data_IF_370361869590
#
_entry.id   IF_370361869590
#
_cell.length_a   1.000
_cell.length_b   1.000
_cell.length_c   1.000
_cell.angle_alpha   90.00
_cell.angle_beta   90.00
_cell.angle_gamma   90.00
#
_symmetry.space_group_name_H-M   'P 1'
#
loop_
_entity.id
_entity.type
_entity.pdbx_description
1 polymer ?
#
# COMPACT_ATOMS: atom_id res chain seq x y z
N UNK A 1 12.88 20.12 -6.55
CA UNK A 1 13.49 19.15 -5.61
C UNK A 1 12.90 17.89 -6.52
N UNK A 2 13.13 17.35 -7.23
CA UNK A 2 12.80 16.33 -8.08
C UNK A 2 12.18 14.75 -7.00
N UNK A 3 11.43 14.54 -7.09
CA UNK A 3 10.52 13.27 -6.38
C UNK A 3 11.28 12.05 -6.60
N UNK A 4 11.87 11.72 -5.35
CA UNK A 4 12.52 10.40 -5.52
C UNK A 4 12.15 9.13 -5.90
N UNK A 5 10.88 8.99 -6.33
CA UNK A 5 10.11 8.03 -7.13
C UNK A 5 10.35 8.22 -8.72
N UNK A 6 10.31 9.89 -9.18
CA UNK A 6 10.75 10.20 -10.11
C UNK A 6 12.36 9.67 -10.62
N UNK A 7 13.33 9.38 -9.70
CA UNK A 7 15.10 8.37 -10.14
C UNK A 7 14.85 7.22 -10.09
N UNK A 8 13.68 6.54 -9.51
CA UNK A 8 13.80 4.83 -10.00
C UNK A 8 13.26 5.03 -11.39
N UNK A 9 12.60 5.69 -12.13
CA UNK A 9 12.12 5.43 -12.93
C UNK A 9 13.07 5.80 -14.24
N UNK A 10 14.26 6.64 -14.00
CA UNK A 10 15.37 6.98 -15.00
C UNK A 10 16.79 6.37 -14.79
N UNK A 11 16.87 5.27 -13.96
CA UNK A 11 17.79 4.52 -13.68
C UNK A 11 18.33 3.12 -14.02
N UNK A 12 17.08 2.56 -14.48
CA UNK A 12 17.00 1.09 -14.87
C UNK A 12 17.11 1.23 -16.51
N UNK A 13 17.05 1.81 -17.72
CA UNK A 13 17.12 1.57 -19.15
C UNK A 13 17.80 2.50 -19.63
N UNK A 14 18.54 3.30 -19.10
CA UNK A 14 19.72 4.35 -19.87
C UNK A 14 21.40 3.98 -20.33
N UNK A 15 21.74 3.03 -20.17
CA UNK A 15 22.44 2.23 -20.37
C UNK A 15 22.73 0.63 -21.52
N UNK A 16 21.72 1.17 -22.63
CA UNK A 16 21.92 -0.05 -23.62
C UNK A 16 22.98 -0.47 -24.33
N UNK A 17 24.08 -0.81 -23.47
CA UNK A 17 25.54 -0.95 -24.23
C UNK A 17 25.73 -2.81 -24.04
N UNK A 18 24.53 -3.39 -24.72
CA UNK A 18 24.50 -5.06 -24.59
C UNK A 18 24.92 -5.63 -23.58
N UNK A 19 24.98 -5.15 -22.52
CA UNK A 19 25.35 -5.74 -21.09
C UNK A 19 23.71 -6.21 -20.15
N UNK A 20 23.39 -7.24 -19.90
CA UNK A 20 22.28 -7.59 -19.37
C UNK A 20 21.65 -6.40 -18.10
N UNK A 21 20.90 -5.93 -18.41
CA UNK A 21 19.73 -5.33 -17.21
C UNK A 21 19.75 -6.01 -16.09
N UNK A 22 20.33 -5.89 -15.35
CA UNK A 22 20.25 -7.02 -13.71
C UNK A 22 19.13 -6.03 -12.85
N UNK A 23 17.64 -5.74 -13.71
CA UNK A 23 16.58 -5.08 -13.38
C UNK A 23 16.04 -6.24 -12.72
N UNK A 24 15.45 -6.63 -11.60
CA UNK A 24 14.81 -7.22 -10.36
C UNK A 24 13.22 -6.69 -10.34
N UNK A 25 12.50 -7.64 -10.42
CA UNK A 25 11.31 -7.10 -10.69
C UNK A 25 10.29 -7.50 -9.75
N UNK A 26 9.49 -7.26 -8.96
CA UNK A 26 8.41 -7.60 -8.28
C UNK A 26 7.40 -8.68 -8.52
N UNK A 27 6.70 -9.37 -7.85
CA UNK A 27 6.21 -10.23 -8.53
C UNK A 27 4.60 -9.90 -9.17
N UNK A 28 4.41 -8.75 -9.68
CA UNK A 28 3.90 -8.36 -10.18
C UNK A 28 4.61 -7.71 -11.70
N UNK A 29 6.02 -7.61 -11.73
CA UNK A 29 6.40 -7.12 -12.89
C UNK A 29 6.97 -5.72 -13.24
N UNK A 30 7.08 -5.35 -11.68
CA UNK A 30 7.75 -3.91 -11.67
C UNK A 30 9.19 -3.73 -11.06
N UNK A 31 9.93 -2.91 -12.04
CA UNK A 31 11.37 -2.93 -11.44
C UNK A 31 11.31 -2.27 -10.20
N UNK A 32 12.32 -2.94 -9.26
CA UNK A 32 12.67 -2.57 -7.93
C UNK A 32 14.42 -2.45 -7.79
N UNK A 33 14.31 -1.31 -6.79
CA UNK A 33 16.12 -0.76 -6.77
C UNK A 33 16.59 -2.27 -6.33
N UNK A 34 17.92 -2.64 -6.66
CA UNK A 34 18.65 -3.93 -5.90
C UNK A 34 19.48 -3.74 -4.98
N UNK A 35 19.97 -1.65 -4.67
CA UNK A 35 21.13 -1.68 -3.89
C UNK A 35 20.42 -1.31 -2.60
N UNK A 36 20.73 -1.49 -1.58
CA UNK A 36 20.68 -0.67 -0.26
C UNK A 36 20.67 0.06 0.19
N UNK A 37 19.14 0.78 0.25
CA UNK A 37 19.38 2.23 0.00
C UNK A 37 18.32 3.23 1.11
N UNK A 38 18.29 3.73 2.01
CA UNK A 38 16.87 4.25 2.90
C UNK A 38 16.09 5.33 2.42
N UNK A 39 15.23 4.66 1.79
CA UNK A 39 13.79 6.12 1.89
C UNK A 39 12.87 6.56 2.93
N UNK A 40 12.29 7.61 2.75
CA UNK A 40 11.80 8.00 3.72
C UNK A 40 10.48 8.83 3.29
N UNK A 41 9.26 8.69 4.11
CA UNK A 41 8.51 9.78 3.87
C UNK A 41 7.62 9.96 5.12
N UNK A 42 7.83 11.44 5.04
CA UNK A 42 7.70 12.48 6.26
C UNK A 42 6.18 12.49 6.55
N UNK A 43 5.13 12.44 5.37
CA UNK A 43 3.18 12.39 5.61
C UNK A 43 2.88 11.67 4.72
N UNK A 44 2.83 10.29 5.51
CA UNK A 44 1.81 9.33 4.55
C UNK A 44 0.17 9.93 4.04
N UNK A 45 -0.54 10.79 5.03
CA UNK A 45 -1.70 10.85 4.99
C UNK A 45 -1.77 12.02 4.07
N UNK A 46 -0.81 13.24 3.89
CA UNK A 46 -1.10 13.71 2.72
C UNK A 46 -0.41 13.76 1.55
N UNK A 47 -0.46 12.39 1.23
CA UNK A 47 -0.14 11.47 -0.10
C UNK A 47 -1.23 11.40 -1.08
N UNK A 48 -2.48 11.51 -0.08
CA UNK A 48 -3.54 11.37 -0.62
C UNK A 48 -4.74 11.83 -0.03
N UNK A 49 -5.74 12.19 -0.98
CA UNK A 49 -6.99 13.19 -0.77
C UNK A 49 -8.37 12.29 -0.93
N UNK A 50 -9.13 12.56 0.22
CA UNK A 50 -10.01 12.17 0.34
C UNK A 50 -11.61 12.52 -0.70
N UNK A 51 -12.05 12.00 -1.73
CA UNK A 51 -12.60 12.61 -2.86
C UNK A 51 -13.88 11.86 -2.48
N UNK A 52 -15.05 12.94 -2.45
CA UNK A 52 -16.81 12.85 -2.32
C UNK A 52 -17.39 11.33 -2.71
N UNK A 53 -17.78 10.77 -2.40
CA UNK A 53 -18.78 10.00 -2.30
C UNK A 53 -17.85 9.00 -2.92
N UNK A 54 -16.27 8.44 -3.01
CA UNK A 54 -15.59 7.82 -3.26
C UNK A 54 -14.42 7.03 -2.67
N UNK A 55 -14.01 5.83 -3.24
CA UNK A 55 -12.81 5.37 -2.52
C UNK A 55 -11.68 5.13 -3.69
N UNK A 56 -10.71 5.97 -3.42
CA UNK A 56 -9.41 6.12 -3.61
C UNK A 56 -7.69 5.60 -3.12
N UNK A 57 -6.94 4.86 -4.29
CA UNK A 57 -5.83 4.28 -3.48
C UNK A 57 -4.66 4.92 -4.60
N UNK A 58 -3.54 4.94 -3.72
CA UNK A 58 -2.17 5.56 -4.56
C UNK A 58 -1.36 4.53 -3.73
N UNK A 59 -0.39 3.74 -4.57
CA UNK A 59 0.82 3.12 -4.39
C UNK A 59 2.03 4.12 -3.93
N UNK A 60 2.47 3.76 -2.75
CA UNK A 60 3.24 5.08 -2.07
C UNK A 60 5.00 4.40 -2.33
N UNK A 61 4.67 2.92 -1.72
CA UNK A 61 6.01 2.45 -1.64
C UNK A 61 5.93 0.60 -2.47
N UNK A 62 7.45 0.33 -3.45
CA UNK A 62 7.45 -0.95 -3.65
C UNK A 62 9.14 -1.17 -3.53
N UNK A 63 8.73 -2.27 -2.89
CA UNK A 63 10.39 -2.96 -2.47
C UNK A 63 10.43 -4.32 -2.58
N UNK A 64 11.16 -4.69 -2.60
CA UNK A 64 11.51 -6.54 -2.49
C UNK A 64 10.80 -6.74 -1.41
N UNK A 65 9.88 -7.82 -1.31
CA UNK A 65 9.01 -8.32 -0.61
C UNK A 65 7.99 -7.23 0.02
N UNK A 66 7.81 -5.74 -0.08
CA UNK A 66 6.96 -5.06 0.77
C UNK A 66 6.72 -3.96 -0.60
N UNK A 67 4.98 -4.13 -0.38
CA UNK A 67 4.17 -2.81 -1.28
C UNK A 67 3.27 -2.10 -0.45
N UNK A 68 3.44 -0.85 -0.34
CA UNK A 68 2.49 -0.03 0.68
C UNK A 68 1.75 1.24 -0.27
N UNK A 69 0.35 0.83 -0.02
CA UNK A 69 -0.75 1.31 -1.00
C UNK A 69 -1.41 2.47 0.18
N UNK A 70 -1.99 3.72 0.25
CA UNK A 70 -2.66 4.78 0.88
C UNK A 70 -4.14 3.99 -0.04
N UNK A 71 -5.21 3.91 1.04
CA UNK A 71 -6.37 4.49 0.23
C UNK A 71 -6.84 5.14 1.23
N UNK A 72 -7.37 6.06 0.56
CA UNK A 72 -8.69 7.27 0.86
C UNK A 72 -10.37 6.94 1.11
N UNK A 73 -10.94 7.15 1.49
CA UNK A 73 -12.49 6.76 1.54
C UNK A 73 -13.43 7.97 1.77
N UNK A 74 -14.11 8.36 0.95
CA UNK A 74 -15.39 9.01 2.41
C UNK A 74 -16.21 8.60 2.79
N UNK A 75 -17.04 8.91 4.07
CA UNK A 75 -17.84 8.35 4.56
C UNK A 75 -18.37 7.45 3.72
N UNK A 76 -19.48 6.18 4.69
CA UNK A 76 -20.52 5.25 3.90
C UNK A 76 -19.05 4.43 2.88
N UNK A 77 -18.25 4.58 2.16
CA UNK A 77 -17.44 4.03 1.20
C UNK A 77 -16.73 3.01 2.25
N UNK A 78 -16.63 1.51 0.99
CA UNK A 78 -16.24 0.32 1.30
C UNK A 78 -15.19 -0.16 0.47
N UNK A 79 -14.55 -1.27 1.12
CA UNK A 79 -13.37 -2.39 -0.22
C UNK A 79 -14.80 -3.51 0.47
N UNK A 80 -15.59 -3.79 0.09
CA UNK A 80 -16.60 -5.20 -0.19
C UNK A 80 -15.39 -6.05 0.12
N UNK A 81 -16.50 -7.16 0.78
CA UNK A 81 -15.41 -8.46 0.70
C UNK A 81 -14.66 -9.12 -0.10
N UNK A 82 -13.36 -9.26 0.20
CA UNK A 82 -12.36 -9.60 -0.81
C UNK A 82 -11.39 -10.32 0.15
N UNK A 83 -10.55 -11.07 -0.52
CA UNK A 83 -9.19 -11.77 0.19
C UNK A 83 -7.94 -11.43 -0.43
N UNK A 84 -6.93 -11.23 0.27
CA UNK A 84 -5.45 -10.63 -0.63
C UNK A 84 -4.44 -12.37 -0.53
N UNK A 85 -3.77 -12.41 -1.13
CA UNK A 85 -2.90 -13.68 -1.30
C UNK A 85 -1.91 -14.16 -0.75
N UNK A 86 -1.72 -12.64 0.26
CA UNK A 86 -0.60 -12.33 0.69
C UNK A 86 -0.93 -12.33 2.42
N UNK A 87 -0.13 -12.52 3.61
CA UNK A 87 -0.43 -11.55 5.03
C UNK A 87 -0.36 -10.05 4.49
N UNK A 88 -0.81 -9.10 5.32
CA UNK A 88 -1.37 -8.03 4.88
C UNK A 88 -1.46 -7.44 6.45
N UNK A 89 -1.25 -5.74 6.60
CA UNK A 89 -1.39 -5.01 7.57
C UNK A 89 -2.52 -3.94 6.97
N UNK A 90 -2.90 -3.33 7.81
CA UNK A 90 -4.18 -2.00 7.90
C UNK A 90 -3.88 -1.02 8.88
N UNK A 91 -3.49 -0.02 8.78
CA UNK A 91 -3.00 1.10 9.98
C UNK A 91 -3.98 2.07 9.13
N UNK A 92 -5.01 2.56 10.19
CA UNK A 92 -5.40 4.35 10.17
C UNK A 92 -4.91 5.01 10.41
N UNK A 93 -4.29 6.25 9.34
CA UNK A 93 -3.37 7.50 9.68
C UNK A 93 -4.48 8.15 9.84
N UNK A 94 -5.72 8.62 9.44
CA UNK A 94 -7.01 9.87 9.98
C UNK A 94 -8.46 9.08 9.22
N UNK A 95 -9.31 9.82 10.54
CA UNK A 95 -10.54 8.97 10.59
C UNK A 95 -10.86 7.97 11.42
N UNK A 96 -12.07 6.96 10.94
CA UNK A 96 -12.45 5.69 11.81
C UNK A 96 -13.07 5.03 10.93
N UNK A 97 -12.37 3.92 10.66
CA UNK A 97 -12.38 2.44 10.20
C UNK A 97 -13.17 1.35 10.55
N UNK A 98 -14.09 0.84 10.34
CA UNK A 98 -14.73 -0.61 10.70
C UNK A 98 -13.90 -1.81 9.73
N UNK A 99 -13.21 -2.46 10.57
CA UNK A 99 -12.56 -3.69 9.48
C UNK A 99 -13.12 -5.39 10.14
N UNK A 100 -13.44 -5.89 9.27
CA UNK A 100 -14.33 -7.32 9.34
C UNK A 100 -13.29 -8.50 9.05
N UNK A 101 -13.14 -9.56 9.76
CA UNK A 101 -12.47 -10.59 9.13
C UNK A 101 -12.85 -11.80 10.06
N UNK A 102 -13.43 -12.71 9.27
CA UNK A 102 -13.98 -14.12 9.24
C UNK A 102 -15.50 -13.82 10.21
N UNK A 103 -15.51 -14.46 11.49
CA UNK A 103 -16.53 -13.44 12.56
C UNK A 103 -16.26 -12.32 13.55
N UNK A 104 -15.05 -12.00 13.28
CA UNK A 104 -14.88 -10.97 13.97
C UNK A 104 -15.12 -9.06 13.22
N UNK A 105 -15.59 -8.45 13.94
CA UNK A 105 -15.42 -7.09 13.39
C UNK A 105 -14.52 -6.30 14.46
N UNK A 106 -14.19 -4.59 14.02
CA UNK A 106 -13.21 -3.87 15.25
C UNK A 106 -13.21 -3.01 14.57
N UNK A 107 -13.62 -2.02 15.21
CA UNK A 107 -13.12 -0.20 14.94
C UNK A 107 -12.06 0.19 15.29
N UNK A 108 -11.49 0.85 14.15
CA UNK A 108 -9.97 1.39 14.60
C UNK A 108 -9.76 2.67 14.03
N UNK A 109 -9.49 3.77 15.14
CA UNK A 109 -9.09 5.22 14.95
C UNK A 109 -7.74 5.08 14.69
N UNK A 110 -7.09 6.86 14.39
CA UNK A 110 -5.91 7.01 13.78
C UNK A 110 -4.52 5.99 14.63
N UNK A 111 -4.04 5.03 14.19
CA UNK A 111 -2.66 4.58 15.01
C UNK A 111 -3.02 3.54 15.39
N UNK A 112 -4.21 3.42 15.60
CA UNK A 112 -4.91 1.69 15.03
C UNK A 112 -4.17 0.71 13.93
N UNK A 113 -4.21 -0.65 14.48
CA UNK A 113 -3.57 -1.71 13.21
C UNK A 113 -4.73 -3.09 13.43
N UNK A 114 -4.49 -3.30 12.07
CA UNK A 114 -5.27 -5.23 12.06
C UNK A 114 -4.10 -5.57 11.15
N UNK A 115 -3.78 -6.53 11.12
CA UNK A 115 -2.91 -8.10 10.41
C UNK A 115 -3.83 -8.79 10.24
N UNK A 116 -4.08 -9.00 8.87
CA UNK A 116 -4.54 -10.41 8.04
C UNK A 116 -3.77 -11.51 7.57
N UNK A 117 -4.05 -12.87 8.08
CA UNK A 117 -3.12 -13.59 7.13
C UNK A 117 -3.97 -14.02 5.64
N UNK A 118 -3.10 -14.67 5.14
CA UNK A 118 -3.16 -14.98 3.53
C UNK A 118 -4.55 -15.59 3.33
N UNK A 119 -5.58 -15.07 2.42
CA UNK A 119 -6.59 -15.30 2.08
C UNK A 119 -7.74 -14.97 3.25
N UNK A 120 -7.97 -14.83 4.11
CA UNK A 120 -8.52 -14.48 4.90
C UNK A 120 -9.70 -13.24 4.65
N UNK A 121 -11.08 -13.87 4.31
CA UNK A 121 -12.12 -12.77 3.68
C UNK A 121 -12.37 -11.98 4.79
N UNK A 122 -11.96 -10.42 4.19
CA UNK A 122 -11.96 -9.26 4.93
C UNK A 122 -12.73 -8.06 4.08
N UNK A 123 -13.36 -7.15 4.84
CA UNK A 123 -14.14 -5.84 4.65
C UNK A 123 -13.76 -4.53 5.60
N UNK A 124 -13.82 -3.88 4.50
CA UNK A 124 -13.50 -2.35 5.19
C UNK A 124 -14.17 -1.15 5.48
N UNK A 125 -14.70 -0.49 5.74
CA UNK A 125 -15.84 0.22 6.11
C UNK A 125 -15.45 1.93 6.73
N UNK A 126 -15.98 2.67 6.27
CA UNK A 126 -15.72 4.17 6.70
C UNK A 126 -16.81 4.16 6.81
N UNK A 127 -16.69 4.67 8.37
CA UNK A 127 -17.67 5.34 9.46
C UNK A 127 -17.25 6.67 9.41
N UNK A 128 -16.55 7.35 8.78
CA UNK A 128 -16.40 8.81 8.56
C UNK A 128 -15.09 9.11 7.88
N UNK A 129 -15.06 9.92 7.11
CA UNK A 129 -13.89 10.13 6.02
C UNK A 129 -12.35 10.06 6.53
N UNK A 130 -11.99 8.54 6.33
CA UNK A 130 -10.68 8.07 6.83
C UNK A 130 -9.77 7.52 5.58
N UNK A 131 -8.57 8.02 5.86
CA UNK A 131 -7.50 7.30 5.35
C UNK A 131 -6.19 6.21 6.37
N UNK A 132 -6.20 5.05 5.26
CA UNK A 132 -5.17 4.01 5.62
C UNK A 132 -4.38 4.05 5.07
N UNK A 133 -3.05 2.96 5.44
CA UNK A 133 -2.05 2.41 5.00
C UNK A 133 -2.41 0.76 4.93
N UNK A 134 -2.41 0.18 3.99
CA UNK A 134 -2.41 -1.00 3.31
C UNK A 134 -0.74 -1.64 3.33
N UNK A 135 -0.38 -2.55 4.20
CA UNK A 135 1.13 -3.28 3.57
C UNK A 135 0.98 -4.24 3.10
N UNK A 136 1.62 -4.85 2.62
CA UNK A 136 1.22 -6.52 1.72
C UNK A 136 2.95 -7.20 1.69
N UNK A 137 3.06 -8.10 2.62
CA UNK A 137 4.13 -8.64 2.47
C UNK A 137 4.22 -10.05 1.65
N UNK A 138 5.49 -9.80 0.53
CA UNK A 138 5.58 -11.23 -0.35
C UNK A 138 6.94 -11.93 -0.08
N UNK A 139 6.47 -13.14 0.69
CA UNK A 139 7.35 -14.04 1.61
C UNK A 139 7.90 -15.07 0.17
N UNK A 140 8.24 -14.73 -0.55
CA UNK A 140 8.60 -15.18 -2.13
C UNK A 140 9.85 -14.88 -2.33
N UNK A 141 10.84 -15.26 -1.07
CA UNK A 141 12.08 -15.45 -1.33
C UNK A 141 12.86 -16.83 -1.93
#
# INVERSE_FOLDING_TARGET
MTDDNQQIKQGCCKQDDGHHCKCRHDAEGHAIAVDPHLGYVADLASLIDIQEEATVSRTVLREDGLRAVLFAFDKDQALSEHTAAMPVTIQVLEGRLRIGGGEREVELTPGGIVYLSARLPHTVYALEPSKMLLQMFDNRG
#
